data_IF_108378558973
#
_entry.id   IF_108378558973
#
_cell.length_a   1.000
_cell.length_b   1.000
_cell.length_c   1.000
_cell.angle_alpha   90.00
_cell.angle_beta   90.00
_cell.angle_gamma   90.00
#
_symmetry.space_group_name_H-M   'P 1'
#
loop_
_entity.id
_entity.type
_entity.pdbx_description
1 polymer ?
#
# COMPACT_ATOMS: atom_id res chain seq x y z
N UNK A 1 -20.71 -2.21 59.92
CA UNK A 1 -19.72 -1.75 60.53
C UNK A 1 -19.18 -2.03 58.67
N UNK A 2 -19.34 -1.34 57.80
CA UNK A 2 -19.15 -1.01 56.87
C UNK A 2 -17.40 -0.55 56.55
N UNK A 3 -16.86 -1.30 55.59
CA UNK A 3 -15.36 -1.07 55.44
C UNK A 3 -14.86 -0.38 54.46
N UNK A 4 -14.99 0.93 53.43
CA UNK A 4 -15.47 1.36 52.39
C UNK A 4 -13.35 1.29 52.11
N UNK A 5 -13.37 0.48 50.80
CA UNK A 5 -12.35 0.55 50.46
C UNK A 5 -12.06 1.50 49.49
N UNK A 6 -11.26 2.50 49.92
CA UNK A 6 -10.79 3.65 49.22
C UNK A 6 -9.83 3.20 48.67
N UNK A 7 -10.51 3.27 46.90
CA UNK A 7 -9.11 3.20 45.60
C UNK A 7 -8.57 4.04 45.84
N UNK A 8 -6.95 3.83 46.27
CA UNK A 8 -6.37 4.70 46.33
C UNK A 8 -5.67 4.79 44.98
N UNK A 9 -6.08 5.88 43.88
CA UNK A 9 -5.20 5.95 43.02
C UNK A 9 -3.81 6.84 43.14
N UNK A 10 -2.90 6.14 43.70
CA UNK A 10 -1.36 6.98 43.43
C UNK A 10 -1.21 7.59 42.35
N UNK A 11 -1.53 8.62 41.60
CA UNK A 11 -0.16 8.95 40.43
C UNK A 11 0.68 9.11 40.74
N UNK A 12 1.63 7.97 40.23
CA UNK A 12 2.76 7.67 39.62
C UNK A 12 3.64 8.76 39.67
N UNK A 13 4.48 9.25 40.37
CA UNK A 13 5.09 10.44 39.72
C UNK A 13 5.70 10.75 38.52
N UNK A 14 5.58 11.33 37.97
CA UNK A 14 6.16 11.59 36.27
C UNK A 14 7.56 11.83 36.54
N UNK A 15 7.92 10.26 35.97
CA UNK A 15 9.79 10.01 36.35
C UNK A 15 10.38 11.23 34.40
N UNK A 16 11.33 11.19 35.14
CA UNK A 16 12.38 11.88 34.12
C UNK A 16 12.29 11.13 33.00
N UNK A 17 12.23 9.71 32.81
CA UNK A 17 12.42 9.04 31.74
C UNK A 17 11.26 9.43 31.03
N UNK A 18 10.23 9.53 31.36
CA UNK A 18 8.70 9.69 30.72
C UNK A 18 8.82 11.08 29.58
N UNK A 19 9.74 11.99 30.55
CA UNK A 19 9.87 13.72 29.67
C UNK A 19 10.81 13.30 28.74
N UNK A 20 11.29 12.73 28.78
CA UNK A 20 12.90 12.47 27.85
C UNK A 20 11.73 11.76 26.96
N UNK A 21 11.38 10.55 26.90
CA UNK A 21 10.17 10.28 25.63
C UNK A 21 9.10 10.91 25.11
N UNK A 22 8.36 11.81 25.87
CA UNK A 22 7.33 13.16 25.60
C UNK A 22 8.23 13.63 24.21
N UNK A 23 9.71 14.38 24.98
CA UNK A 23 10.88 15.36 23.99
C UNK A 23 11.16 14.46 22.73
N UNK A 24 11.01 13.19 23.04
CA UNK A 24 11.82 12.51 21.64
C UNK A 24 10.51 12.28 20.58
N UNK A 25 9.50 12.18 21.34
CA UNK A 25 8.28 11.94 20.49
C UNK A 25 7.78 13.11 19.97
N UNK A 26 7.67 14.18 20.49
CA UNK A 26 7.45 15.89 20.33
C UNK A 26 8.00 16.22 18.84
N UNK A 27 9.58 15.87 18.91
CA UNK A 27 10.65 16.11 18.24
C UNK A 27 10.28 15.23 17.06
N UNK A 28 10.16 13.90 16.96
CA UNK A 28 9.39 13.34 16.10
C UNK A 28 8.67 13.51 15.23
N UNK A 29 7.49 14.02 15.72
CA UNK A 29 6.30 14.51 15.49
C UNK A 29 6.09 15.70 14.76
N UNK A 30 7.20 16.34 15.13
CA UNK A 30 7.57 17.98 14.42
C UNK A 30 8.05 17.67 13.43
N UNK A 31 9.06 17.19 12.81
CA UNK A 31 10.26 16.57 12.44
C UNK A 31 9.24 15.80 10.56
N UNK A 32 8.19 15.13 11.20
CA UNK A 32 7.34 14.54 10.08
C UNK A 32 6.26 15.39 9.20
N UNK A 33 5.22 16.38 10.53
CA UNK A 33 4.33 17.36 10.94
C UNK A 33 5.03 18.23 9.60
N UNK A 34 5.62 18.91 9.76
CA UNK A 34 6.28 20.17 9.56
C UNK A 34 6.33 20.10 8.01
N UNK A 35 7.83 19.02 7.34
CA UNK A 35 7.25 19.52 6.10
C UNK A 35 5.93 18.69 4.90
N UNK A 36 5.27 18.04 5.78
CA UNK A 36 3.80 17.71 5.28
C UNK A 36 3.17 18.81 5.14
N UNK A 37 2.68 19.49 6.30
CA UNK A 37 2.31 20.77 6.26
C UNK A 37 2.36 21.83 5.32
N UNK A 38 3.97 21.73 5.05
CA UNK A 38 4.44 23.34 4.34
C UNK A 38 4.32 22.82 2.70
N UNK A 39 4.02 21.15 2.42
CA UNK A 39 4.32 20.62 1.04
C UNK A 39 2.53 21.20 0.82
N UNK A 40 1.55 21.30 1.70
CA UNK A 40 -0.12 21.68 1.73
C UNK A 40 0.15 23.13 1.43
N UNK A 41 1.08 23.94 2.25
CA UNK A 41 0.91 25.45 1.87
C UNK A 41 1.20 25.66 0.73
N UNK A 42 2.56 25.16 0.52
CA UNK A 42 3.16 25.21 -0.72
C UNK A 42 2.34 25.22 -1.66
N UNK A 43 1.40 24.39 -2.13
CA UNK A 43 0.73 23.79 -3.07
C UNK A 43 -0.45 25.04 -3.57
N UNK A 44 -0.62 25.97 -2.91
CA UNK A 44 -1.95 26.57 -2.66
C UNK A 44 -0.91 28.02 -2.60
N UNK A 45 0.26 28.18 -2.93
CA UNK A 45 1.09 29.63 -3.13
C UNK A 45 1.04 30.15 -4.60
N UNK A 46 1.45 31.20 -5.50
CA UNK A 46 1.77 31.51 -6.49
C UNK A 46 3.52 31.04 -6.74
N UNK A 47 3.88 30.98 -7.79
CA UNK A 47 4.99 31.05 -8.21
C UNK A 47 5.60 31.66 -8.04
N UNK A 48 5.43 33.18 -8.31
CA UNK A 48 6.27 33.93 -7.74
C UNK A 48 6.54 34.25 -6.31
N UNK A 49 5.74 33.32 -5.32
CA UNK A 49 6.63 33.90 -3.82
C UNK A 49 7.58 32.79 -3.43
N UNK A 50 7.76 32.00 -4.48
CA UNK A 50 8.81 30.61 -4.20
C UNK A 50 10.27 31.48 -4.57
N UNK A 51 10.41 32.50 -5.39
CA UNK A 51 12.18 33.54 -5.63
C UNK A 51 12.10 34.30 -4.37
N UNK A 52 11.41 34.70 -3.91
CA UNK A 52 11.79 35.19 -2.17
C UNK A 52 12.24 34.33 -1.36
N UNK A 53 11.48 34.38 0.06
CA UNK A 53 11.17 33.57 1.20
C UNK A 53 10.86 32.32 0.37
N UNK A 54 11.13 31.39 0.52
CA UNK A 54 10.28 30.14 0.50
C UNK A 54 9.16 29.69 1.02
N UNK A 55 9.90 30.16 2.81
CA UNK A 55 8.99 29.72 4.03
C UNK A 55 7.98 30.76 4.42
N UNK A 56 7.91 31.80 4.18
CA UNK A 56 6.21 32.57 4.22
C UNK A 56 5.24 31.71 4.02
N UNK A 57 4.17 32.16 5.24
CA UNK A 57 3.06 31.89 4.96
C UNK A 57 2.57 32.76 3.06
N UNK A 58 1.32 31.24 2.35
CA UNK A 58 0.81 32.19 1.55
C UNK A 58 -0.26 33.32 1.59
N UNK A 59 0.20 34.58 0.73
CA UNK A 59 -0.39 35.83 0.42
C UNK A 59 -1.72 35.61 0.40
N UNK A 60 -2.13 34.84 -0.47
CA UNK A 60 -3.05 34.36 -0.93
C UNK A 60 -3.76 32.85 -1.37
N UNK A 61 -4.45 32.34 -1.46
CA UNK A 61 -4.93 30.84 -1.20
C UNK A 61 -4.92 30.59 -3.08
N UNK A 62 -4.10 30.17 -3.42
CA UNK A 62 -3.95 29.99 -5.51
C UNK A 62 -4.66 28.56 -5.52
N UNK A 63 -5.35 27.79 -6.00
CA UNK A 63 -6.15 26.72 -5.98
C UNK A 63 -6.12 26.52 -7.24
N UNK A 64 -5.53 27.46 -8.48
CA UNK A 64 -5.15 27.16 -9.92
C UNK A 64 -4.09 26.24 -10.29
N UNK A 65 -3.36 26.44 -9.18
CA UNK A 65 -2.33 25.85 -9.31
C UNK A 65 -2.77 24.00 -9.31
N UNK A 66 -3.84 23.51 -8.71
CA UNK A 66 -4.29 22.07 -8.43
C UNK A 66 -5.44 21.98 -9.56
N UNK A 67 -5.97 22.99 -10.55
CA UNK A 67 -6.66 22.69 -11.55
C UNK A 67 -5.34 22.68 -13.05
N UNK A 68 -4.00 23.13 -12.99
CA UNK A 68 -3.18 23.34 -13.67
C UNK A 68 -2.41 22.24 -13.72
N UNK A 69 -2.13 21.50 -12.21
CA UNK A 69 -1.98 19.76 -12.05
C UNK A 69 -2.70 19.09 -12.80
N UNK A 70 -3.91 19.34 -12.33
CA UNK A 70 -5.06 18.03 -12.99
C UNK A 70 -5.24 18.33 -14.85
N UNK A 71 -5.11 19.46 -15.15
CA UNK A 71 -5.50 19.70 -16.87
C UNK A 71 -4.05 19.64 -17.93
N UNK A 72 -3.20 20.21 -17.02
CA UNK A 72 -2.30 20.63 -17.82
C UNK A 72 -1.10 19.45 -18.06
N UNK A 73 -0.97 18.76 -16.52
CA UNK A 73 0.00 17.67 -16.27
C UNK A 73 -0.69 16.36 -16.42
N UNK A 74 -1.75 16.50 -16.94
CA UNK A 74 -2.85 14.52 -17.17
C UNK A 74 -3.14 14.18 -15.70
N UNK A 75 -3.24 14.60 -14.94
CA UNK A 75 -3.05 13.90 -13.33
C UNK A 75 -4.02 13.17 -13.20
N UNK A 76 -5.33 13.79 -13.49
CA UNK A 76 -6.77 13.41 -13.12
C UNK A 76 -6.37 11.81 -14.28
N UNK A 77 -5.90 11.36 -15.41
CA UNK A 77 -6.00 10.20 -16.41
C UNK A 77 -4.63 9.29 -15.32
N UNK A 78 -3.57 9.62 -14.84
CA UNK A 78 -3.19 9.33 -14.13
C UNK A 78 -3.16 8.56 -12.75
N UNK A 79 -4.36 9.40 -12.07
CA UNK A 79 -4.95 9.02 -10.70
C UNK A 79 -6.05 7.92 -11.39
N UNK A 80 -6.53 7.59 -12.00
CA UNK A 80 -7.54 6.70 -12.68
C UNK A 80 -7.06 5.44 -13.32
N UNK A 81 -6.01 5.43 -13.72
CA UNK A 81 -4.91 4.45 -14.10
C UNK A 81 -4.52 4.05 -12.64
N UNK A 82 -3.84 4.45 -11.68
CA UNK A 82 -3.57 4.16 -10.73
C UNK A 82 -4.88 3.90 -10.20
N UNK A 83 -5.61 4.24 -9.52
CA UNK A 83 -6.92 3.73 -8.78
C UNK A 83 -7.44 1.98 -9.70
N UNK A 84 -7.02 1.92 -10.69
CA UNK A 84 -7.83 0.71 -11.82
C UNK A 84 -7.12 -0.59 -11.41
N UNK A 85 -5.29 -0.57 -11.52
CA UNK A 85 -4.47 -0.84 -11.68
C UNK A 85 -4.26 -1.66 -10.24
N UNK A 86 -4.17 -0.59 -9.03
CA UNK A 86 -4.34 -1.07 -7.70
C UNK A 86 -5.25 -1.72 -7.23
N UNK A 87 -6.90 -1.27 -7.55
CA UNK A 87 -7.89 -2.04 -7.39
C UNK A 87 -7.69 -3.57 -8.24
N UNK A 88 -7.84 -3.63 -9.16
CA UNK A 88 -7.09 -5.06 -9.33
C UNK A 88 -6.16 -6.33 -9.04
N UNK A 89 -4.87 -5.42 -9.16
CA UNK A 89 -3.84 -6.01 -8.63
C UNK A 89 -4.30 -6.92 -7.46
N UNK A 90 -5.02 -5.82 -5.98
CA UNK A 90 -5.33 -6.26 -4.87
C UNK A 90 -6.33 -7.55 -5.15
N UNK A 91 -7.32 -7.22 -6.09
CA UNK A 91 -8.11 -7.87 -6.19
C UNK A 91 -8.15 -9.88 -6.55
N UNK A 92 -6.62 -9.74 -7.10
CA UNK A 92 -5.86 -10.41 -7.88
C UNK A 92 -5.20 -11.56 -7.12
N UNK A 93 -4.49 -10.35 -5.97
CA UNK A 93 -3.72 -10.87 -4.76
C UNK A 93 -4.45 -11.39 -3.82
N UNK A 94 -5.55 -11.04 -3.45
CA UNK A 94 -6.58 -11.62 -2.02
C UNK A 94 -7.30 -12.95 -2.44
N UNK A 95 -7.71 -12.65 -4.19
CA UNK A 95 -8.16 -14.02 -4.61
C UNK A 95 -7.32 -15.29 -4.62
N UNK A 96 -6.08 -14.96 -4.76
CA UNK A 96 -5.09 -16.28 -4.83
C UNK A 96 -4.69 -16.48 -3.82
N UNK A 97 -3.78 -15.21 -3.04
CA UNK A 97 -3.50 -15.29 -1.51
C UNK A 97 -3.79 -15.81 -0.26
N UNK A 98 -5.17 -16.07 -0.14
CA UNK A 98 -6.06 -15.96 0.74
C UNK A 98 -6.28 -17.35 0.83
N UNK A 99 -6.70 -18.48 -0.11
CA UNK A 99 -7.03 -19.82 -0.18
C UNK A 99 -5.44 -20.19 -0.11
N UNK A 100 -4.68 -19.89 -0.67
CA UNK A 100 -3.21 -20.06 -0.94
C UNK A 100 -2.58 -20.15 0.67
N UNK A 101 -2.72 -19.23 1.29
CA UNK A 101 -2.09 -19.49 2.81
C UNK A 101 -2.83 -20.05 3.75
N UNK A 102 -4.36 -20.36 3.37
CA UNK A 102 -5.27 -20.87 4.34
C UNK A 102 -4.76 -22.36 3.81
N UNK A 103 -4.60 -23.19 2.45
CA UNK A 103 -4.24 -24.34 2.73
C UNK A 103 -2.53 -24.63 2.94
N UNK A 104 -1.55 -23.79 3.06
CA UNK A 104 -0.15 -23.76 2.87
C UNK A 104 -0.13 -23.86 4.71
N UNK A 105 -1.28 -23.41 5.37
CA UNK A 105 -0.70 -23.31 6.85
C UNK A 105 -1.61 -24.31 7.75
N UNK A 106 -2.74 -24.93 6.82
CA UNK A 106 -3.43 -25.64 7.80
C UNK A 106 -3.67 -27.27 7.20
N UNK A 107 -2.82 -27.46 6.02
CA UNK A 107 -2.86 -28.68 5.55
C UNK A 107 -1.83 -29.42 5.29
N UNK A 108 -1.48 -30.55 5.76
CA UNK A 108 -0.37 -31.39 5.53
C UNK A 108 -0.25 -32.30 4.51
N UNK A 109 0.56 -31.85 2.86
CA UNK A 109 0.42 -32.81 2.08
C UNK A 109 1.74 -32.89 1.58
N UNK A 110 2.21 -33.59 0.76
CA UNK A 110 3.88 -34.48 0.63
C UNK A 110 4.67 -33.21 -0.08
N UNK A 111 4.00 -32.12 -0.87
CA UNK A 111 4.76 -30.63 -1.04
C UNK A 111 4.56 -29.60 -0.79
N UNK A 112 3.92 -29.39 0.03
CA UNK A 112 3.73 -28.46 0.76
C UNK A 112 4.76 -27.33 1.66
N UNK A 113 5.86 -28.51 2.42
CA UNK A 113 6.89 -27.83 2.76
C UNK A 113 8.29 -26.98 1.31
N UNK A 114 7.85 -27.80 0.49
CA UNK A 114 8.29 -26.97 -1.32
C UNK A 114 7.86 -25.71 -1.52
N UNK A 115 6.49 -25.94 -1.83
CA UNK A 115 5.54 -24.48 -1.91
C UNK A 115 5.95 -23.08 -0.60
N UNK A 116 5.88 -23.85 0.49
CA UNK A 116 6.42 -22.66 1.45
C UNK A 116 7.92 -22.43 1.61
N UNK A 117 8.75 -23.03 1.22
CA UNK A 117 10.13 -22.57 0.94
C UNK A 117 10.19 -21.76 -0.28
N UNK A 118 9.63 -22.12 -1.57
CA UNK A 118 9.42 -21.14 -2.86
C UNK A 118 8.93 -19.89 -2.32
N UNK A 119 7.80 -19.82 -1.62
CA UNK A 119 6.91 -18.38 -1.35
C UNK A 119 7.96 -17.60 -0.29
N UNK A 120 8.77 -18.60 0.64
CA UNK A 120 9.68 -17.87 1.75
C UNK A 120 10.67 -17.10 0.85
N UNK A 121 11.66 -18.33 0.37
CA UNK A 121 12.44 -17.70 -0.73
C UNK A 121 12.30 -16.40 -2.00
N UNK A 122 11.00 -16.49 -2.11
CA UNK A 122 10.56 -15.22 -2.90
C UNK A 122 10.82 -13.87 -1.84
N UNK A 123 10.32 -13.90 -0.48
CA UNK A 123 10.69 -12.60 0.40
C UNK A 123 12.06 -11.88 -0.16
N UNK A 124 13.32 -13.02 -0.51
CA UNK A 124 14.01 -12.86 -0.71
C UNK A 124 14.45 -12.02 -1.93
N UNK A 125 13.85 -12.20 -3.00
CA UNK A 125 14.06 -11.31 -4.06
C UNK A 125 13.35 -9.52 -4.47
N UNK A 126 14.36 -9.11 -4.43
CA UNK A 126 14.49 -7.30 -4.43
C UNK A 126 13.48 -7.39 -5.77
N UNK A 127 12.66 -6.31 -5.73
CA UNK A 127 11.81 -6.39 -7.10
C UNK A 127 12.61 -5.59 -7.95
N UNK A 128 13.49 -4.76 -7.68
CA UNK A 128 14.09 -3.84 -8.08
C UNK A 128 15.20 -4.77 -9.20
N UNK A 129 15.83 -5.38 -8.90
CA UNK A 129 16.62 -6.83 -10.02
C UNK A 129 15.84 -7.33 -11.05
N UNK A 130 14.45 -7.53 -11.02
CA UNK A 130 13.55 -8.21 -11.82
C UNK A 130 12.70 -7.74 -12.63
N UNK A 131 12.82 -6.04 -12.29
CA UNK A 131 12.23 -5.45 -13.69
C UNK A 131 12.36 -5.40 -14.76
N UNK A 132 13.53 -5.42 -15.06
CA UNK A 132 14.48 -5.76 -16.30
C UNK A 132 14.67 -6.85 -17.01
N UNK A 133 14.65 -8.14 -16.17
CA UNK A 133 13.77 -9.44 -16.64
C UNK A 133 12.72 -9.58 -16.83
N UNK A 134 11.75 -9.05 -16.16
CA UNK A 134 10.55 -9.55 -16.60
C UNK A 134 9.76 -8.43 -17.75
N UNK A 135 10.68 -7.58 -18.02
CA UNK A 135 10.20 -6.71 -18.90
C UNK A 135 10.64 -6.95 -20.06
N UNK A 136 12.09 -7.87 -20.23
CA UNK A 136 12.45 -8.57 -21.37
C UNK A 136 11.53 -9.82 -21.75
N UNK A 137 10.92 -10.39 -21.13
CA UNK A 137 10.04 -11.69 -21.14
C UNK A 137 8.92 -10.95 -21.29
N UNK A 138 7.83 -9.78 -20.99
CA UNK A 138 7.05 -9.79 -21.30
C UNK A 138 6.96 -8.90 -22.63
N UNK A 139 7.99 -8.12 -23.45
CA UNK A 139 8.57 -8.07 -24.88
C UNK A 139 8.82 -8.85 -25.51
N UNK A 140 9.19 -9.86 -25.07
CA UNK A 140 9.55 -10.89 -26.29
C UNK A 140 8.08 -11.78 -26.25
N UNK A 141 7.69 -11.91 -25.30
CA UNK A 141 5.96 -12.29 -25.47
C UNK A 141 5.00 -11.07 -26.65
N UNK A 142 5.26 -9.91 -25.63
CA UNK A 142 4.61 -9.14 -26.75
C UNK A 142 5.06 -9.15 -29.18
N UNK A 143 5.94 -9.11 -29.04
CA UNK A 143 6.78 -9.44 -30.67
C UNK A 143 5.73 -10.50 -30.53
N UNK A 144 6.39 -11.77 -30.33
CA UNK A 144 5.36 -12.94 -30.71
C UNK A 144 3.88 -13.14 -31.19
N UNK A 145 3.33 -12.41 -29.98
CA UNK A 145 1.96 -12.07 -30.10
C UNK A 145 1.78 -11.25 -31.76
N UNK A 146 2.54 -9.68 -31.78
CA UNK A 146 2.08 -9.25 -32.41
C UNK A 146 2.81 -9.80 -34.15
N UNK A 147 3.44 -11.00 -33.89
CA UNK A 147 3.65 -11.45 -35.40
C UNK A 147 2.44 -12.48 -35.56
N UNK A 148 1.53 -13.02 -34.64
CA UNK A 148 0.56 -13.97 -34.69
C UNK A 148 -0.53 -13.82 -34.74
N UNK A 149 -0.80 -12.58 -34.71
CA UNK A 149 -2.24 -11.84 -34.11
C UNK A 149 -2.52 -10.22 -34.63
N UNK A 150 -0.84 -9.36 -34.95
CA UNK A 150 -0.98 -8.46 -35.65
C UNK A 150 -1.25 -7.28 -34.20
N UNK A 151 -1.18 -6.98 -33.01
CA UNK A 151 -1.38 -6.64 -31.65
C UNK A 151 -0.85 -7.07 -30.46
N UNK A 152 -0.19 -6.46 -29.89
CA UNK A 152 0.81 -6.48 -28.31
C UNK A 152 -0.56 -6.46 -27.64
N UNK A 153 -0.29 -7.39 -26.29
CA UNK A 153 -1.39 -7.27 -25.32
C UNK A 153 -0.55 -7.16 -24.08
N UNK A 154 1.10 -7.46 -23.44
CA UNK A 154 1.49 -7.63 -22.71
C UNK A 154 2.66 -6.56 -22.30
N UNK A 155 3.08 -5.37 -23.48
CA UNK A 155 3.11 -3.81 -22.69
C UNK A 155 1.81 -2.99 -23.17
N UNK A 156 2.33 -2.17 -22.78
CA UNK A 156 1.14 -0.69 -22.34
C UNK A 156 -0.45 -1.20 -22.32
N UNK A 157 -0.19 -2.31 -20.97
CA UNK A 157 -1.58 -2.46 -20.54
C UNK A 157 -1.54 -2.98 -19.09
N UNK A 158 -2.49 -1.88 -18.53
CA UNK A 158 -2.59 -1.57 -17.33
C UNK A 158 -2.99 -3.41 -16.50
N UNK A 159 -3.80 -3.93 -16.70
CA UNK A 159 -4.42 -5.40 -16.49
C UNK A 159 -2.89 -6.19 -16.24
N UNK A 160 -1.92 -6.18 -17.78
CA UNK A 160 -0.60 -7.13 -17.46
C UNK A 160 0.20 -6.28 -16.18
N UNK A 161 0.02 -4.94 -16.07
CA UNK A 161 1.01 -4.40 -14.83
C UNK A 161 0.44 -4.79 -13.61
N UNK A 162 -1.30 -4.57 -13.42
CA UNK A 162 -1.62 -5.03 -12.14
C UNK A 162 -1.38 -6.58 -11.70
N UNK A 163 -1.55 -7.70 -12.91
CA UNK A 163 -0.55 -9.43 -12.92
C UNK A 163 1.02 -9.39 -12.41
N UNK A 164 1.41 -8.22 -12.58
CA UNK A 164 3.14 -8.18 -12.29
C UNK A 164 3.12 -7.81 -10.55
N UNK A 165 2.14 -6.88 -10.81
CA UNK A 165 2.12 -6.21 -9.26
C UNK A 165 1.58 -7.21 -8.31
N UNK A 166 0.49 -8.05 -8.16
CA UNK A 166 0.23 -9.14 -8.23
C UNK A 166 1.17 -10.30 -7.57
N UNK A 167 1.80 -10.54 -8.68
CA UNK A 167 2.58 -11.53 -8.80
C UNK A 167 4.01 -11.43 -7.34
N UNK A 168 4.34 -10.40 -7.70
CA UNK A 168 5.61 -9.72 -7.10
C UNK A 168 5.15 -9.67 -5.52
N UNK A 169 3.93 -9.65 -5.24
CA UNK A 169 3.57 -9.07 -3.96
C UNK A 169 2.98 -10.66 -3.00
N UNK A 170 2.78 -12.10 -4.47
CA UNK A 170 2.15 -13.20 -3.44
C UNK A 170 3.35 -13.46 -2.67
N UNK A 171 4.25 -13.69 -2.03
CA UNK A 171 5.58 -14.57 -1.34
C UNK A 171 4.64 -13.32 0.15
N UNK A 172 5.51 -11.67 0.01
CA UNK A 172 4.56 -11.72 1.13
C UNK A 172 3.26 -11.65 1.68
N UNK A 173 2.55 -11.31 1.18
CA UNK A 173 0.75 -12.06 1.29
C UNK A 173 0.82 -12.96 1.88
N UNK A 174 0.99 -14.02 1.27
CA UNK A 174 1.25 -15.48 2.12
C UNK A 174 1.81 -15.93 3.06
N UNK A 175 3.04 -15.07 3.10
CA UNK A 175 4.04 -15.37 4.35
C UNK A 175 3.51 -14.76 5.55
N UNK A 176 2.48 -14.13 5.74
CA UNK A 176 1.61 -12.89 6.45
C UNK A 176 0.29 -13.84 6.83
N UNK A 177 -0.54 -14.03 5.49
CA UNK A 177 -1.66 -14.51 6.01
C UNK A 177 -1.46 -15.87 6.75
N UNK A 178 -0.51 -16.76 6.08
CA UNK A 178 -0.18 -17.94 6.74
C UNK A 178 0.32 -17.89 8.02
N UNK A 179 1.01 -17.36 9.11
CA UNK A 179 1.35 -16.77 10.14
C UNK A 179 -0.03 -16.21 10.95
N UNK A 180 -0.72 -15.68 10.43
CA UNK A 180 -2.43 -15.48 11.42
C UNK A 180 -2.35 -16.72 11.11
N UNK A 181 -3.30 -17.48 10.04
CA UNK A 181 -4.27 -18.62 10.15
C UNK A 181 -3.79 -19.74 10.85
N UNK A 182 -2.23 -19.71 11.10
CA UNK A 182 -1.53 -20.73 11.87
C UNK A 182 -1.87 -21.12 13.45
N UNK A 183 -1.86 -19.76 13.62
CA UNK A 183 -2.37 -18.79 15.12
C UNK A 183 -3.87 -19.02 15.31
N UNK A 184 -4.95 -19.34 14.93
CA UNK A 184 -6.03 -20.11 15.05
C UNK A 184 -6.39 -21.29 15.51
N UNK A 185 -7.39 -21.44 16.59
CA UNK A 185 -7.47 -22.64 17.03
C UNK A 185 -8.13 -23.18 16.28
N UNK A 186 -7.48 -24.67 15.62
CA UNK A 186 -8.22 -25.84 15.20
C UNK A 186 -10.07 -26.05 15.39
N UNK A 187 -10.11 -25.95 16.95
CA UNK A 187 -11.35 -26.12 17.04
C UNK A 187 -12.73 -25.50 16.20
N UNK A 188 -12.49 -24.08 15.68
CA UNK A 188 -13.47 -23.52 14.70
C UNK A 188 -13.50 -24.79 13.56
N UNK A 189 -12.62 -25.53 13.26
CA UNK A 189 -12.77 -26.19 11.80
C UNK A 189 -12.98 -27.70 12.36
N UNK A 190 -12.94 -27.72 13.21
CA UNK A 190 -13.27 -29.42 13.78
C UNK A 190 -14.94 -29.10 14.02
N UNK A 191 -15.38 -27.73 14.89
CA UNK A 191 -16.89 -27.70 14.95
C UNK A 191 -17.50 -27.52 13.99
N UNK A 192 -16.99 -26.78 12.94
CA UNK A 192 -17.34 -26.86 11.12
C UNK A 192 -18.00 -27.88 10.72
N UNK A 193 -16.65 -28.83 10.77
CA UNK A 193 -16.94 -30.08 10.28
C UNK A 193 -17.79 -31.09 10.70
N UNK A 194 -17.92 -30.84 12.61
CA UNK A 194 -19.14 -31.48 13.29
C UNK A 194 -20.65 -31.23 12.81
N UNK A 195 -20.39 -30.46 12.56
CA UNK A 195 -21.48 -29.29 11.91
C UNK A 195 -21.93 -29.53 10.38
N UNK A 196 -21.10 -30.50 9.81
CA UNK A 196 -21.44 -31.06 8.19
C UNK A 196 -21.19 -29.84 7.34
N UNK A 197 -20.16 -28.81 7.60
CA UNK A 197 -19.82 -28.25 6.96
C UNK A 197 -18.61 -28.70 5.89
N UNK A 198 -18.40 -28.62 4.53
CA UNK A 198 -17.18 -29.04 3.94
C UNK A 198 -16.42 -28.29 4.10
N UNK A 199 -15.20 -28.12 3.31
CA UNK A 199 -13.56 -27.70 3.27
C UNK A 199 -13.95 -26.02 2.76
N UNK A 200 -14.43 -26.25 1.85
CA UNK A 200 -14.50 -25.04 1.23
C UNK A 200 -15.52 -23.80 1.79
N UNK A 201 -16.52 -24.09 2.11
CA UNK A 201 -17.79 -23.96 3.51
C UNK A 201 -16.68 -23.22 4.77
N UNK A 202 -16.16 -23.99 4.86
CA UNK A 202 -15.45 -23.97 6.33
C UNK A 202 -14.15 -22.51 5.80
N UNK A 203 -13.64 -22.41 5.15
CA UNK A 203 -12.46 -21.39 4.58
C UNK A 203 -13.12 -20.31 4.74
N UNK A 204 -14.36 -19.97 3.81
CA UNK A 204 -15.30 -18.97 3.38
C UNK A 204 -15.77 -18.36 4.32
N UNK A 205 -16.61 -19.16 4.84
CA UNK A 205 -17.87 -18.66 5.84
C UNK A 205 -17.51 -18.87 7.33
N UNK A 206 -16.18 -19.11 7.21
CA UNK A 206 -15.74 -19.32 9.38
C UNK A 206 -14.40 -18.57 9.65
N UNK A 207 -13.31 -19.33 8.41
CA UNK A 207 -12.34 -18.82 8.84
C UNK A 207 -12.25 -16.69 7.91
N UNK A 208 -12.43 -17.07 6.88
CA UNK A 208 -11.99 -15.69 6.37
C UNK A 208 -12.72 -14.67 7.07
N UNK A 209 -13.85 -14.84 7.50
CA UNK A 209 -14.14 -14.29 8.17
C UNK A 209 -13.98 -13.40 9.85
N UNK A 210 -13.01 -14.43 10.64
CA UNK A 210 -12.58 -14.39 11.57
C UNK A 210 -11.02 -13.90 11.32
N UNK A 211 -10.51 -14.06 9.90
CA UNK A 211 -9.22 -13.26 9.00
C UNK A 211 -9.28 -11.95 9.01
N UNK A 212 -10.91 -10.97 9.21
CA UNK A 212 -10.77 -10.02 8.32
C UNK A 212 -9.90 -8.96 9.04
N UNK A 213 -9.33 -8.62 10.29
CA UNK A 213 -8.84 -7.95 10.92
C UNK A 213 -7.07 -7.69 9.89
N UNK A 214 -6.99 -8.99 10.21
CA UNK A 214 -5.63 -9.33 9.21
C UNK A 214 -5.54 -8.88 7.74
N UNK A 215 -6.66 -9.73 6.96
CA UNK A 215 -6.79 -8.98 5.68
C UNK A 215 -7.09 -8.17 5.13
N UNK A 216 -7.31 -7.18 5.98
CA UNK A 216 -7.50 -5.31 6.14
C UNK A 216 -6.19 -4.83 6.17
N UNK A 217 -5.46 -5.50 7.47
CA UNK A 217 -4.09 -4.68 6.91
C UNK A 217 -2.94 -5.38 5.68
N UNK A 218 -3.22 -6.59 5.39
CA UNK A 218 -2.48 -7.09 3.92
C UNK A 218 -3.38 -5.97 2.79
N UNK A 219 -4.25 -5.75 2.90
CA UNK A 219 -4.54 -4.68 1.58
C UNK A 219 -4.29 -3.63 1.86
N UNK A 220 -3.75 -3.27 2.91
CA UNK A 220 -3.43 -1.83 3.38
C UNK A 220 -1.60 -1.60 3.05
N UNK A 221 -1.16 -2.91 3.38
CA UNK A 221 0.34 -2.82 2.95
C UNK A 221 0.13 -2.99 1.39
N UNK A 222 -0.34 -3.87 0.71
CA UNK A 222 -0.39 -4.07 -0.41
C UNK A 222 -1.29 -3.13 -1.46
N UNK A 223 -1.89 -2.00 -0.79
CA UNK A 223 -2.42 -0.18 -1.07
C UNK A 223 -1.10 0.10 -1.21
N UNK A 224 -0.41 0.55 -0.34
CA UNK A 224 0.72 1.40 -0.08
C UNK A 224 1.91 0.95 -1.09
N UNK A 225 1.91 -0.12 -0.98
CA UNK A 225 2.88 -0.84 -1.91
C UNK A 225 2.67 -0.45 -3.41
N UNK A 226 1.57 -0.53 -4.39
CA UNK A 226 1.18 -0.47 -4.98
C UNK A 226 1.01 0.70 -5.76
N UNK A 227 0.73 1.74 -4.36
CA UNK A 227 -0.06 2.91 -5.01
C UNK A 227 1.30 3.87 -5.08
N UNK A 228 2.58 4.11 -4.47
CA UNK A 228 3.56 4.12 -4.54
C UNK A 228 4.68 4.06 -5.57
N UNK A 229 4.33 2.37 -6.38
CA UNK A 229 5.08 2.20 -7.28
C UNK A 229 5.41 2.62 -8.56
N UNK A 230 6.73 2.86 -9.02
CA UNK A 230 7.03 4.05 -9.81
C UNK A 230 7.87 2.65 -10.99
N UNK A 231 8.84 1.80 -10.51
CA UNK A 231 9.76 1.49 -11.50
C UNK A 231 9.10 0.34 -12.45
N UNK A 232 8.29 -0.57 -11.80
CA UNK A 232 7.84 -1.43 -12.82
C UNK A 232 6.54 -0.95 -13.61
N UNK A 233 5.89 0.35 -13.22
CA UNK A 233 4.90 0.69 -13.81
C UNK A 233 5.58 1.37 -14.85
N UNK A 234 6.75 2.74 -14.58
CA UNK A 234 7.64 3.04 -15.96
C UNK A 234 8.27 2.17 -17.22
N UNK A 235 8.40 1.03 -16.49
CA UNK A 235 9.03 0.12 -17.63
C UNK A 235 8.53 -0.49 -18.25
N UNK A 236 7.29 -0.52 -17.98
CA UNK A 236 5.89 -1.57 -19.17
C UNK A 236 4.79 -0.62 -19.65
N UNK A 237 4.86 0.27 -18.92
CA UNK A 237 4.08 1.48 -19.52
C UNK A 237 4.31 2.30 -20.28
N UNK A 238 5.21 2.92 -21.27
CA UNK A 238 5.94 3.40 -22.09
C UNK A 238 5.19 4.65 -22.78
N UNK A 239 3.44 4.52 -22.95
CA UNK A 239 2.62 5.52 -23.39
C UNK A 239 2.00 6.28 -22.13
N UNK A 240 2.09 7.47 -23.00
CA UNK A 240 1.75 8.51 -21.97
C UNK A 240 0.44 8.29 -21.10
N UNK A 241 -0.20 8.11 -22.13
CA UNK A 241 -1.80 8.05 -21.76
C UNK A 241 -1.79 7.31 -20.41
N UNK A 242 -1.20 5.93 -20.62
CA UNK A 242 -1.38 4.91 -19.42
C UNK A 242 -0.52 4.64 -18.11
N UNK A 243 0.11 5.99 -17.94
CA UNK A 243 0.83 6.14 -16.81
C UNK A 243 0.31 6.09 -15.43
N UNK A 244 0.96 5.70 -14.53
CA UNK A 244 0.60 5.90 -13.21
C UNK A 244 0.67 6.91 -12.67
N UNK A 245 0.34 7.56 -11.25
CA UNK A 245 0.26 8.74 -10.58
C UNK A 245 1.86 8.97 -10.46
N UNK A 246 2.58 8.14 -9.40
CA UNK A 246 3.91 8.71 -9.20
C UNK A 246 4.70 8.49 -10.71
N UNK A 247 4.63 7.51 -12.20
CA UNK A 247 5.45 8.37 -13.09
C UNK A 247 4.95 9.19 -13.48
N UNK A 248 3.71 10.01 -13.12
CA UNK A 248 3.13 11.25 -13.95
C UNK A 248 3.40 12.25 -13.12
N UNK A 249 3.95 12.32 -11.87
CA UNK A 249 4.46 12.90 -11.16
C UNK A 249 5.70 13.29 -11.13
N UNK A 250 6.66 12.12 -11.33
CA UNK A 250 8.07 12.51 -11.69
C UNK A 250 8.01 13.11 -12.91
N UNK A 251 7.28 12.87 -14.11
CA UNK A 251 7.12 13.83 -15.17
C UNK A 251 7.14 15.41 -15.16
N UNK A 252 6.29 15.57 -14.18
CA UNK A 252 5.76 16.96 -13.67
C UNK A 252 6.40 17.41 -13.12
N UNK A 253 7.49 16.95 -12.46
CA UNK A 253 9.00 17.31 -11.89
C UNK A 253 9.84 17.17 -12.96
N UNK A 254 9.82 16.30 -13.92
CA UNK A 254 11.05 16.40 -14.60
C UNK A 254 10.86 17.49 -15.85
N UNK A 255 10.05 18.10 -15.98
CA UNK A 255 9.34 18.81 -16.90
C UNK A 255 9.42 19.93 -16.38
N UNK A 256 9.48 20.41 -15.01
CA UNK A 256 9.88 21.71 -14.31
C UNK A 256 11.74 22.52 -14.38
N UNK A 257 12.09 21.19 -14.97
CA UNK A 257 13.70 21.69 -14.80
C UNK A 257 13.84 23.28 -15.93
N UNK A 258 12.57 23.12 -16.91
CA UNK A 258 12.40 24.38 -18.15
C UNK A 258 12.27 25.76 -17.58
N UNK A 259 10.94 25.13 -16.76
CA UNK A 259 10.14 26.17 -16.57
C UNK A 259 9.27 25.91 -15.35
N UNK A 260 10.20 26.70 -14.15
CA UNK A 260 9.57 26.10 -13.30
C UNK A 260 8.50 26.72 -12.12
N UNK A 261 7.23 25.62 -12.02
CA UNK A 261 5.87 25.63 -11.65
C UNK A 261 5.79 25.03 -10.31
N UNK A 262 6.55 25.72 -9.08
CA UNK A 262 6.76 24.94 -8.02
C UNK A 262 5.42 24.84 -7.39
N UNK A 263 4.72 25.97 -7.56
CA UNK A 263 2.87 25.66 -7.07
C UNK A 263 2.24 24.77 -7.64
N UNK A 264 2.71 24.05 -8.68
CA UNK A 264 2.01 23.23 -9.74
C UNK A 264 1.92 21.73 -9.45
N UNK A 265 3.90 21.70 -9.23
CA UNK A 265 4.18 20.71 -8.37
C UNK A 265 3.94 20.30 -7.28
N UNK A 266 3.74 21.36 -6.09
CA UNK A 266 3.59 20.62 -4.73
C UNK A 266 1.85 20.61 -4.55
N UNK A 267 1.55 21.51 -5.61
CA UNK A 267 -0.08 20.35 -5.87
C UNK A 267 -0.29 18.84 -6.41
N UNK A 268 0.58 18.39 -7.17
CA UNK A 268 0.31 17.44 -7.66
C UNK A 268 1.12 16.37 -7.00
N UNK A 269 2.53 16.58 -5.61
CA UNK A 269 2.08 16.00 -4.26
C UNK A 269 0.91 15.76 -3.98
N UNK A 270 0.60 17.00 -3.49
CA UNK A 270 -0.54 17.04 -2.81
C UNK A 270 -1.55 15.62 -3.33
N UNK A 271 -2.09 15.47 -4.37
CA UNK A 271 -2.92 15.07 -5.24
C UNK A 271 -2.45 13.34 -4.89
N UNK A 272 -1.37 13.23 -5.09
CA UNK A 272 -0.62 11.55 -4.64
C UNK A 272 -0.54 11.24 -3.49
N UNK A 273 -0.68 12.50 -2.21
CA UNK A 273 -0.64 12.25 -1.24
C UNK A 273 -1.90 11.64 -0.25
N UNK A 274 -2.99 12.45 -0.75
CA UNK A 274 -4.32 12.22 -0.36
C UNK A 274 -4.92 11.14 -0.19
N UNK A 275 -4.88 10.31 -1.35
CA UNK A 275 -5.51 9.15 -1.36
C UNK A 275 -5.32 8.15 -0.29
N UNK A 276 -3.92 8.04 0.45
CA UNK A 276 -3.25 7.72 0.88
C UNK A 276 -2.95 7.80 2.33
N UNK A 277 -3.44 9.12 2.81
CA UNK A 277 -4.08 10.02 3.84
C UNK A 277 -5.63 9.41 4.36
N UNK A 278 -6.29 9.50 3.54
CA UNK A 278 -7.98 9.33 3.44
C UNK A 278 -7.99 8.11 3.70
N UNK A 279 -6.97 6.62 2.92
CA UNK A 279 -7.47 5.29 3.15
C UNK A 279 -6.73 5.40 4.75
N UNK A 280 -5.62 5.80 5.08
CA UNK A 280 -4.93 5.39 6.80
C UNK A 280 -6.26 5.80 7.49
N UNK A 281 -6.66 7.10 7.23
CA UNK A 281 -7.64 7.47 8.24
C UNK A 281 -8.72 6.80 8.57
N UNK A 282 -9.34 6.04 7.31
CA UNK A 282 -10.21 5.31 7.24
C UNK A 282 -9.95 3.62 8.07
N UNK A 283 -8.73 3.41 8.00
CA UNK A 283 -8.20 1.57 8.76
C UNK A 283 -7.44 2.00 9.69
N UNK A 284 -7.13 2.34 10.66
CA UNK A 284 -6.02 2.98 11.12
C UNK A 284 -6.91 2.39 12.86
N UNK A 285 -8.08 2.78 13.02
CA UNK A 285 -8.71 1.58 13.86
C UNK A 285 -8.41 -0.11 14.06
N UNK A 286 -8.88 -0.08 12.78
CA UNK A 286 -8.60 -1.78 12.38
C UNK A 286 -6.99 -2.24 12.32
N UNK A 287 -6.03 -1.38 11.96
CA UNK A 287 -5.04 -1.52 12.20
C UNK A 287 -4.31 -1.98 13.69
N UNK A 288 -4.36 -0.77 14.23
CA UNK A 288 -4.39 -1.06 15.91
C UNK A 288 -5.04 -2.01 16.28
N UNK A 289 -5.89 -2.62 16.18
CA UNK A 289 -6.27 -4.05 16.51
C UNK A 289 -6.15 -5.23 16.30
N UNK A 290 -5.92 -5.08 14.72
CA UNK A 290 -4.26 -6.36 14.20
C UNK A 290 -3.59 -6.76 14.43
N UNK A 291 -3.38 -5.32 15.08
CA UNK A 291 -1.60 -5.45 15.68
C UNK A 291 -1.87 -6.37 17.34
N UNK A 292 -2.49 -5.91 17.78
CA UNK A 292 -2.21 -5.98 19.41
C UNK A 292 -3.14 -7.70 19.27
N UNK A 293 -3.65 -8.20 18.23
CA UNK A 293 -3.64 -10.06 18.14
C UNK A 293 -2.63 -10.28 18.01
N UNK A 294 -1.94 -10.06 17.35
CA UNK A 294 -0.76 -10.44 16.95
C UNK A 294 0.62 -10.55 17.82
N UNK A 295 0.35 -9.46 18.63
CA UNK A 295 1.62 -9.45 19.35
C UNK A 295 1.16 -9.77 21.20
N UNK A 296 -0.02 -10.59 21.50
CA UNK A 296 -0.37 -10.92 22.55
C UNK A 296 0.52 -12.51 22.95
N UNK A 297 1.40 -13.05 21.92
CA UNK A 297 1.82 -14.32 22.03
C UNK A 297 3.43 -14.11 21.69
N UNK A 298 3.71 -13.58 23.19
CA UNK A 298 5.41 -13.21 23.61
C UNK A 298 4.88 -14.15 24.76
#
# INVERSE_FOLDING_TARGET
RGIGMEKNTSKKPFGFSKLIVYICLILLAITIIVPVAWVFLASVKQNKEFYGNPWTLPEKLYFQNFVDAWTKADMGSYILNSVIVTALAIAMLIAVALPAAYVLSRFKFRTCKFWNLLFMAGLFINVSYIVVPIFLMLNNWDKSLRQMIGRGFFLNNLFILAVVYMATALPFTIYLLSGYFSGLAKDFEEAAYVDGAGYFTTMVKIIFPMAKPSIVTIILFNFLSFWNEYVISMTLLTDAKLKTLPVGLMNLMAAQKSAVQYGQMYAGLVIVMLPVLILYMCVQKTLTQGMTLGGLKG
#
